data_IF_602235454952
#
_entry.id   IF_602235454952
#
_cell.length_a   1.000
_cell.length_b   1.000
_cell.length_c   1.000
_cell.angle_alpha   90.00
_cell.angle_beta   90.00
_cell.angle_gamma   90.00
#
_symmetry.space_group_name_H-M   'P 1'
#
loop_
_entity.id
_entity.type
_entity.pdbx_description
1 polymer ?
#
# COMPACT_ATOMS: atom_id res chain seq x y z
N UNK A 1 -0.90 -30.00 -23.64
CA UNK A 1 -0.80 -31.16 -23.91
C UNK A 1 0.65 -31.43 -24.65
N UNK A 2 1.09 -30.59 -25.70
CA UNK A 2 2.10 -30.93 -26.13
C UNK A 2 3.00 -30.03 -25.46
N UNK A 3 3.25 -29.35 -24.97
CA UNK A 3 4.52 -28.81 -24.00
C UNK A 3 4.44 -29.92 -22.64
N UNK A 4 3.68 -30.76 -22.68
CA UNK A 4 3.75 -31.70 -21.30
C UNK A 4 4.56 -33.38 -22.14
N UNK A 5 3.88 -33.68 -23.26
CA UNK A 5 4.24 -34.74 -24.54
C UNK A 5 6.01 -34.36 -24.76
N UNK A 6 6.89 -33.31 -24.96
CA UNK A 6 8.19 -33.13 -25.30
C UNK A 6 8.99 -33.14 -23.76
N UNK A 7 8.30 -32.90 -22.57
CA UNK A 7 9.45 -32.94 -21.26
C UNK A 7 9.52 -34.36 -21.27
N UNK A 8 10.97 -34.63 -20.92
CA UNK A 8 11.49 -35.75 -19.98
C UNK A 8 10.68 -35.65 -18.63
N UNK A 9 10.89 -36.85 -18.32
CA UNK A 9 10.68 -36.64 -16.89
C UNK A 9 10.90 -36.08 -16.02
N UNK A 10 10.52 -35.62 -15.03
CA UNK A 10 10.95 -34.46 -13.77
C UNK A 10 11.12 -33.27 -14.48
N UNK A 11 11.18 -32.79 -15.97
CA UNK A 11 11.11 -31.58 -16.66
C UNK A 11 10.29 -30.71 -15.69
N UNK A 12 10.77 -29.32 -16.16
CA UNK A 12 10.22 -27.90 -15.51
C UNK A 12 9.34 -27.46 -17.12
N UNK A 13 7.98 -27.43 -16.10
CA UNK A 13 7.12 -26.30 -17.59
C UNK A 13 7.19 -24.92 -16.59
N UNK A 14 7.39 -24.14 -17.38
CA UNK A 14 7.60 -22.45 -16.68
C UNK A 14 6.50 -21.79 -17.35
N UNK A 15 5.06 -21.09 -17.37
CA UNK A 15 4.47 -20.34 -17.92
C UNK A 15 4.45 -18.73 -17.09
N UNK A 16 4.58 -17.99 -17.75
CA UNK A 16 4.25 -16.63 -17.46
C UNK A 16 3.32 -15.98 -18.03
N UNK A 17 2.54 -14.58 -17.62
CA UNK A 17 1.26 -14.12 -18.57
C UNK A 17 1.52 -12.86 -18.33
N UNK A 18 0.90 -12.12 -18.58
CA UNK A 18 0.47 -10.72 -18.05
C UNK A 18 -0.52 -10.92 -17.17
N UNK A 19 -0.62 -10.04 -15.81
CA UNK A 19 -1.42 -9.93 -14.87
C UNK A 19 -2.84 -9.15 -15.08
N UNK A 20 -4.02 -9.69 -15.14
CA UNK A 20 -5.24 -9.11 -15.16
C UNK A 20 -5.84 -8.05 -13.99
N UNK A 21 -4.77 -8.60 -12.75
CA UNK A 21 -5.32 -7.65 -11.71
C UNK A 21 -4.68 -7.05 -11.48
N UNK A 22 -3.19 -6.40 -12.54
CA UNK A 22 -2.45 -4.95 -12.32
C UNK A 22 -3.17 -4.06 -13.34
N UNK A 23 -3.78 -2.69 -12.87
CA UNK A 23 -4.51 -1.72 -13.76
C UNK A 23 -3.69 -1.54 -15.01
N UNK A 24 -2.26 -1.06 -14.76
CA UNK A 24 -1.34 -0.80 -16.04
C UNK A 24 -1.56 -1.58 -17.23
N UNK A 25 -1.37 -3.17 -16.73
CA UNK A 25 -1.00 -4.36 -17.58
C UNK A 25 -2.84 -4.42 -17.99
N UNK A 26 -3.79 -4.32 -17.60
CA UNK A 26 -5.09 -4.54 -17.84
C UNK A 26 -5.88 -3.25 -18.51
N UNK A 27 -5.44 -2.18 -18.55
CA UNK A 27 -5.77 -1.27 -19.10
C UNK A 27 -4.73 -0.33 -20.31
N UNK A 28 -3.45 -0.79 -20.15
CA UNK A 28 -2.80 -0.26 -21.49
C UNK A 28 -1.20 -1.59 -21.93
N UNK A 29 -0.69 -1.90 -20.88
CA UNK A 29 0.06 -2.81 -21.78
C UNK A 29 0.06 -4.17 -22.16
N UNK A 30 -0.84 -4.82 -21.92
CA UNK A 30 -1.34 -5.92 -23.15
C UNK A 30 -2.07 -5.65 -23.98
N UNK A 31 -2.53 -4.12 -24.36
CA UNK A 31 -3.33 -4.27 -25.47
C UNK A 31 -2.40 -3.52 -26.10
N UNK A 32 -0.91 -3.68 -26.15
CA UNK A 32 -0.06 -3.27 -26.91
C UNK A 32 0.80 -4.10 -27.84
N UNK A 33 0.74 -5.58 -27.63
CA UNK A 33 0.60 -6.48 -29.09
C UNK A 33 -0.37 -6.91 -28.95
N UNK A 34 -0.76 -7.13 -30.21
CA UNK A 34 -1.89 -7.27 -30.92
C UNK A 34 -1.97 -9.01 -31.47
N UNK A 35 -1.27 -9.74 -30.82
CA UNK A 35 -0.97 -11.08 -30.40
C UNK A 35 -1.93 -11.62 -29.29
N UNK A 36 -1.62 -10.90 -27.94
CA UNK A 36 -2.59 -10.91 -27.08
C UNK A 36 -4.27 -11.27 -27.44
N UNK A 37 -4.77 -12.36 -26.71
CA UNK A 37 -6.44 -12.98 -26.71
C UNK A 37 -7.20 -12.81 -25.52
N UNK A 38 -6.12 -12.98 -24.49
CA UNK A 38 -6.62 -13.01 -23.05
C UNK A 38 -5.85 -13.26 -22.16
N UNK A 39 -6.51 -12.37 -20.67
CA UNK A 39 -5.53 -13.16 -19.32
C UNK A 39 -6.10 -14.24 -19.34
N UNK A 40 -4.91 -15.52 -18.60
CA UNK A 40 -4.78 -15.76 -17.81
C UNK A 40 -4.75 -15.70 -15.81
N UNK A 41 -5.34 -16.48 -14.91
CA UNK A 41 -5.91 -16.79 -13.43
C UNK A 41 -4.87 -17.39 -13.30
N UNK A 42 -3.58 -17.25 -12.33
CA UNK A 42 -2.77 -18.58 -11.67
C UNK A 42 -3.94 -19.79 -11.58
N UNK A 43 -4.79 -19.99 -11.01
CA UNK A 43 -5.48 -20.95 -10.87
C UNK A 43 -5.69 -21.92 -12.12
N UNK A 44 -6.19 -20.69 -13.02
CA UNK A 44 -6.48 -21.44 -14.29
C UNK A 44 -5.57 -21.85 -14.95
N UNK A 45 -3.97 -21.28 -15.00
CA UNK A 45 -2.83 -22.12 -15.30
C UNK A 45 -2.30 -23.09 -15.18
N UNK A 46 -2.52 -23.16 -13.65
CA UNK A 46 -2.49 -24.53 -12.60
C UNK A 46 -3.22 -25.65 -13.44
N UNK A 47 -4.80 -25.10 -13.32
CA UNK A 47 -5.63 -26.40 -14.16
C UNK A 47 -5.64 -27.02 -15.30
N UNK A 48 -4.99 -26.23 -16.34
CA UNK A 48 -4.61 -26.20 -17.63
C UNK A 48 -3.13 -27.52 -17.53
N UNK A 49 -1.84 -27.08 -16.47
CA UNK A 49 -0.70 -27.71 -16.17
C UNK A 49 -1.26 -29.48 -15.56
N UNK A 50 -2.13 -29.24 -14.44
CA UNK A 50 -2.95 -30.66 -14.11
C UNK A 50 -3.60 -31.52 -14.80
N UNK A 51 -4.35 -30.78 -16.12
CA UNK A 51 -5.42 -31.38 -17.03
C UNK A 51 -4.00 -31.71 -18.28
N UNK A 52 -2.98 -31.54 -18.66
CA UNK A 52 -2.04 -31.43 -18.91
C UNK A 52 -0.92 -33.16 -19.07
N UNK A 53 -1.14 -33.07 -17.69
CA UNK A 53 -0.69 -34.43 -16.73
C UNK A 53 1.00 -33.63 -16.12
N UNK A 54 1.02 -32.52 -15.91
CA UNK A 54 2.11 -32.04 -15.38
C UNK A 54 1.82 -31.74 -13.59
N UNK A 55 2.30 -32.24 -12.99
CA UNK A 55 2.45 -31.39 -11.46
C UNK A 55 2.55 -30.27 -11.18
N UNK A 56 1.98 -29.29 -10.58
CA UNK A 56 2.02 -28.12 -10.25
C UNK A 56 3.03 -28.05 -8.94
N UNK A 57 4.14 -27.27 -9.32
CA UNK A 57 5.19 -27.20 -8.21
C UNK A 57 4.33 -25.73 -7.31
N UNK A 58 4.64 -24.55 -8.39
CA UNK A 58 4.26 -23.46 -7.42
C UNK A 58 3.12 -22.56 -8.10
N UNK A 59 2.69 -21.03 -8.37
CA UNK A 59 1.95 -20.38 -8.97
C UNK A 59 2.36 -18.74 -7.93
N UNK A 60 1.96 -17.75 -8.82
CA UNK A 60 1.93 -16.55 -8.33
C UNK A 60 2.44 -15.54 -9.14
N UNK A 61 2.24 -13.97 -8.70
CA UNK A 61 2.37 -13.06 -9.11
C UNK A 61 4.28 -13.03 -9.42
N UNK A 62 5.19 -12.88 -10.56
CA UNK A 62 6.93 -12.66 -10.24
C UNK A 62 6.96 -11.41 -9.53
N UNK A 63 7.65 -11.53 -8.32
CA UNK A 63 7.93 -10.46 -7.59
C UNK A 63 9.04 -9.85 -8.07
N UNK A 64 9.91 -9.84 -9.41
CA UNK A 64 10.64 -9.39 -10.13
C UNK A 64 10.25 -8.42 -11.01
N UNK A 65 8.83 -8.72 -11.44
CA UNK A 65 8.47 -7.86 -12.10
C UNK A 65 7.08 -6.78 -11.62
N UNK A 66 7.23 -6.21 -10.77
CA UNK A 66 6.35 -5.35 -10.09
C UNK A 66 6.74 -3.68 -9.93
N UNK A 67 6.64 -2.79 -11.16
CA UNK A 67 6.89 -2.02 -10.95
C UNK A 67 6.47 -1.48 -10.33
N UNK A 68 5.43 -1.42 -9.63
CA UNK A 68 4.39 -0.52 -8.73
C UNK A 68 3.34 0.52 -9.12
N UNK A 69 3.11 1.29 -8.65
CA UNK A 69 2.02 2.50 -9.06
C UNK A 69 2.97 3.51 -9.67
N UNK A 70 2.29 4.24 -10.80
CA UNK A 70 2.63 5.50 -11.55
C UNK A 70 3.43 6.82 -10.85
N UNK A 71 4.69 7.09 -10.89
CA UNK A 71 5.15 7.86 -9.74
C UNK A 71 4.09 8.85 -9.38
N UNK A 72 3.41 9.67 -10.47
CA UNK A 72 2.09 10.34 -10.29
C UNK A 72 1.01 10.18 -8.91
N UNK A 73 0.70 9.12 -9.04
CA UNK A 73 -0.63 8.47 -7.99
C UNK A 73 0.35 8.08 -6.74
N UNK A 74 1.52 8.42 -6.53
CA UNK A 74 1.79 8.53 -4.96
C UNK A 74 1.84 9.29 -4.24
N UNK A 75 1.32 9.79 -3.13
CA UNK A 75 0.79 10.94 -2.39
C UNK A 75 2.12 11.40 -2.29
N UNK A 76 2.51 12.66 -1.98
CA UNK A 76 3.52 13.42 -2.13
C UNK A 76 4.07 13.29 -0.59
N UNK A 77 5.02 13.62 -0.36
CA UNK A 77 5.85 13.45 1.17
C UNK A 77 5.54 14.81 1.93
N UNK A 78 4.57 14.41 3.10
CA UNK A 78 4.15 15.69 3.92
C UNK A 78 5.30 15.84 4.56
N UNK A 79 5.37 17.40 4.82
CA UNK A 79 5.78 17.80 5.44
C UNK A 79 5.47 17.68 6.97
N UNK A 80 6.51 16.50 7.79
CA UNK A 80 6.12 16.56 9.46
C UNK A 80 6.64 17.84 10.14
N UNK A 81 6.13 18.62 10.59
CA UNK A 81 6.31 19.52 11.39
C UNK A 81 6.80 19.75 12.96
N UNK A 82 8.09 19.62 13.54
CA UNK A 82 8.54 19.61 14.46
C UNK A 82 7.45 19.43 16.09
N UNK A 83 7.61 18.32 16.92
CA UNK A 83 6.14 18.91 18.09
C UNK A 83 6.99 19.88 18.88
N UNK A 84 6.04 20.74 18.73
CA UNK A 84 6.38 22.30 19.42
C UNK A 84 6.08 21.89 20.71
N UNK A 85 5.01 21.34 21.04
CA UNK A 85 4.40 20.81 22.68
C UNK A 85 5.11 21.17 23.57
N UNK A 86 6.40 20.61 23.62
CA UNK A 86 7.33 21.19 24.64
C UNK A 86 7.26 22.88 25.42
N UNK A 87 7.54 23.46 23.70
CA UNK A 87 7.67 25.09 24.17
C UNK A 87 6.52 25.54 24.49
N UNK A 88 5.41 24.86 23.84
CA UNK A 88 3.83 25.77 23.53
C UNK A 88 3.44 25.86 25.17
N UNK A 89 3.90 24.39 26.06
CA UNK A 89 3.89 24.31 27.51
C UNK A 89 4.43 25.06 28.36
N UNK A 90 5.75 25.38 27.99
CA UNK A 90 6.41 26.51 28.56
C UNK A 90 5.83 27.71 28.53
N UNK A 91 5.64 28.52 27.65
CA UNK A 91 5.10 29.56 27.19
C UNK A 91 3.73 29.44 27.67
N UNK A 92 2.96 28.56 27.67
CA UNK A 92 1.19 29.14 28.68
C UNK A 92 1.78 28.70 29.79
N UNK A 93 3.00 28.46 30.50
CA UNK A 93 2.98 27.93 31.68
C UNK A 93 3.56 29.53 32.31
N UNK A 94 4.06 30.20 31.53
CA UNK A 94 4.98 31.65 31.79
C UNK A 94 3.81 32.57 31.97
N UNK A 95 2.69 32.37 30.79
CA UNK A 95 2.25 33.18 30.86
C UNK A 95 0.76 33.11 31.69
N UNK A 96 0.64 32.30 32.43
CA UNK A 96 -0.35 32.02 33.58
C UNK A 96 0.14 31.69 34.74
N UNK A 97 2.01 32.23 34.77
CA UNK A 97 1.91 32.02 36.25
C UNK A 97 2.30 33.74 36.61
N UNK A 98 1.48 33.66 37.59
CA UNK A 98 1.26 34.88 38.44
C UNK A 98 1.92 34.52 39.99
N UNK A 99 3.46 35.24 39.91
CA UNK A 99 3.96 35.19 41.32
C UNK A 99 3.17 35.29 42.55
N UNK A 100 2.25 36.20 42.58
CA UNK A 100 1.52 36.27 43.78
C UNK A 100 0.41 35.37 44.42
N UNK A 101 -0.38 35.08 43.34
CA UNK A 101 -1.68 34.01 43.84
C UNK A 101 -1.35 32.51 43.39
N UNK A 102 -0.99 31.84 44.11
CA UNK A 102 -0.42 30.52 44.25
C UNK A 102 -1.56 29.09 43.95
N UNK A 103 -2.19 29.94 43.44
CA UNK A 103 -3.74 29.12 42.73
C UNK A 103 -4.22 29.75 41.60
N UNK A 104 -4.60 29.12 39.91
CA UNK A 104 -4.61 29.50 39.03
C UNK A 104 -6.43 29.89 39.09
N UNK A 105 -6.81 30.98 38.79
CA UNK A 105 -8.28 31.28 39.20
C UNK A 105 -8.69 31.00 38.12
N UNK A 106 -9.87 29.93 38.01
CA UNK A 106 -11.04 29.55 37.05
C UNK A 106 -11.69 30.51 35.93
N UNK A 107 -11.39 32.07 36.53
CA UNK A 107 -12.25 32.77 35.61
C UNK A 107 -11.01 34.06 34.87
N UNK A 108 -9.91 33.23 35.09
CA UNK A 108 -9.06 33.51 34.40
C UNK A 108 -9.01 34.14 32.65
N UNK A 109 -8.68 35.01 32.28
CA UNK A 109 -9.01 34.88 30.64
C UNK A 109 -7.85 34.42 30.31
N UNK A 110 -6.35 33.87 30.95
CA UNK A 110 -5.50 33.02 30.42
C UNK A 110 -5.79 31.39 30.51
N UNK A 111 -6.49 30.99 31.13
CA UNK A 111 -7.06 30.07 31.79
C UNK A 111 -8.12 29.26 30.53
N UNK A 112 -8.56 30.29 30.00
CA UNK A 112 -10.03 30.24 28.71
C UNK A 112 -9.06 29.71 28.06
N UNK A 113 -7.59 30.37 27.50
CA UNK A 113 -7.13 30.79 26.38
C UNK A 113 -6.02 28.99 26.30
N UNK A 114 -5.76 28.62 27.41
CA UNK A 114 -5.06 27.51 27.67
C UNK A 114 -5.77 26.42 27.46
N UNK A 115 -7.17 26.36 27.59
CA UNK A 115 -7.76 25.17 27.17
C UNK A 115 -8.45 25.47 26.11
N UNK A 116 -8.59 26.78 25.19
CA UNK A 116 -8.70 26.80 23.86
C UNK A 116 -7.64 26.48 23.18
N UNK A 117 -6.28 26.66 23.41
CA UNK A 117 -4.76 25.72 23.27
C UNK A 117 -5.06 24.54 22.40
N UNK A 118 -5.56 23.84 24.46
CA UNK A 118 -5.74 22.45 24.31
C UNK A 118 -6.78 21.40 23.20
N UNK A 119 -7.18 22.55 23.09
CA UNK A 119 -9.15 21.64 22.15
C UNK A 119 -8.07 21.60 20.99
N UNK A 120 -7.65 23.05 20.41
CA UNK A 120 -6.72 22.84 19.05
C UNK A 120 -6.00 21.95 19.01
N UNK A 121 -4.88 21.71 19.70
CA UNK A 121 -3.66 20.84 19.61
C UNK A 121 -4.55 19.28 19.78
N UNK A 122 -5.71 19.33 20.47
CA UNK A 122 -6.49 17.94 20.11
C UNK A 122 -6.73 17.61 18.85
N UNK A 123 -7.86 18.85 18.59
CA UNK A 123 -8.03 18.42 17.50
C UNK A 123 -6.89 18.15 16.01
N UNK A 124 -6.07 19.24 16.27
CA UNK A 124 -4.89 18.73 15.14
C UNK A 124 -4.47 17.84 14.98
N UNK A 125 -3.77 16.70 15.96
CA UNK A 125 -3.87 15.32 16.54
C UNK A 125 -5.07 14.91 15.88
N UNK A 126 -6.11 14.67 16.12
CA UNK A 126 -7.39 13.97 15.64
C UNK A 126 -6.81 14.01 13.81
N UNK A 127 -6.65 15.36 13.53
CA UNK A 127 -6.87 15.41 12.25
C UNK A 127 -5.46 14.75 11.52
N UNK A 128 -4.08 14.83 12.33
CA UNK A 128 -2.79 14.44 11.82
C UNK A 128 -3.54 12.69 11.57
N UNK A 129 -3.76 12.08 12.99
CA UNK A 129 -4.47 10.44 12.82
C UNK A 129 -5.15 9.93 11.64
N UNK A 130 -6.22 10.85 11.59
CA UNK A 130 -7.15 10.97 10.36
C UNK A 130 -6.48 10.75 8.77
N UNK A 131 -5.40 11.56 8.54
CA UNK A 131 -4.67 12.20 7.98
C UNK A 131 -3.66 10.71 7.17
N UNK A 132 -3.14 9.93 8.37
CA UNK A 132 -2.14 8.97 8.66
C UNK A 132 -2.95 7.96 7.92
N UNK A 133 -3.84 7.58 8.73
CA UNK A 133 -5.16 6.25 8.55
C UNK A 133 -5.66 6.53 6.81
N UNK A 134 -5.54 7.73 6.51
CA UNK A 134 -5.77 7.36 5.17
C UNK A 134 -4.70 7.49 3.89
N UNK A 135 -3.74 7.96 4.42
CA UNK A 135 -2.20 7.50 3.71
C UNK A 135 -2.36 6.41 3.47
N UNK A 136 -2.47 5.73 4.16
CA UNK A 136 -2.48 3.97 5.07
C UNK A 136 -3.30 3.42 4.08
N UNK A 137 -4.58 3.48 4.25
CA UNK A 137 -5.57 2.79 3.01
C UNK A 137 -5.30 3.22 1.83
N UNK A 138 -4.79 4.56 1.18
CA UNK A 138 -4.89 4.70 0.33
C UNK A 138 -3.20 4.16 -0.53
N UNK A 139 -1.89 3.93 0.45
CA UNK A 139 -0.86 2.71 -0.05
C UNK A 139 -1.38 1.70 -0.21
N UNK A 140 -2.29 1.12 0.57
CA UNK A 140 -2.79 -0.04 0.67
C UNK A 140 -3.77 -0.32 -0.62
N UNK A 141 -4.41 -0.12 -1.34
CA UNK A 141 -5.33 0.01 -2.36
C UNK A 141 -4.24 0.45 -3.57
N UNK A 142 -3.70 1.07 -3.62
CA UNK A 142 -2.34 1.04 -4.77
C UNK A 142 -1.96 -0.25 -4.87
N UNK A 143 -1.11 -0.81 -3.59
CA UNK A 143 -0.69 -2.35 -3.87
C UNK A 143 -1.26 -3.42 -4.20
N UNK A 144 -2.96 -2.70 -3.69
CA UNK A 144 -3.79 -3.84 -4.78
C UNK A 144 -3.98 -3.81 -5.96
N UNK A 145 -4.16 -2.55 -6.31
CA UNK A 145 -4.25 -2.12 -8.07
C UNK A 145 -3.50 -2.22 -9.30
N UNK A 146 -2.11 -1.57 -7.92
CA UNK A 146 -0.85 -2.66 -8.89
C UNK A 146 0.18 -4.01 -8.11
N UNK A 147 -0.69 -4.81 -8.35
CA UNK A 147 0.33 -6.34 -8.31
C UNK A 147 1.86 -6.65 -9.35
N UNK A 148 2.12 -7.50 -8.96
CA UNK A 148 3.34 -8.11 -10.12
C UNK A 148 2.59 -7.50 -11.32
N UNK A 149 2.73 -7.66 -12.48
CA UNK A 149 2.62 -7.76 -13.72
C UNK A 149 2.73 -8.34 -14.12
N UNK A 150 3.16 -9.65 -13.84
CA UNK A 150 2.66 -10.94 -14.19
C UNK A 150 2.71 -12.10 -13.28
N UNK A 151 2.00 -13.00 -13.89
CA UNK A 151 1.46 -14.17 -13.08
C UNK A 151 2.35 -15.70 -13.76
N UNK A 152 2.73 -16.60 -12.95
CA UNK A 152 3.56 -17.96 -13.12
C UNK A 152 3.19 -19.07 -12.84
N UNK A 153 3.07 -19.93 -13.70
CA UNK A 153 2.76 -21.37 -12.92
C UNK A 153 4.48 -22.15 -12.94
N UNK A 154 4.73 -22.71 -12.14
CA UNK A 154 6.10 -24.00 -12.80
C UNK A 154 5.10 -25.31 -11.96
N UNK A 155 5.65 -25.80 -12.80
CA UNK A 155 4.57 -27.27 -12.82
C UNK A 155 6.48 -28.20 -13.48
N UNK A 156 6.30 -29.71 -12.89
CA UNK A 156 6.56 -30.79 -13.35
C UNK A 156 6.20 -31.87 -14.10
N UNK A 157 7.03 -32.46 -15.20
CA UNK A 157 6.71 -33.44 -16.17
C UNK A 157 6.88 -35.11 -14.89
N UNK A 158 5.60 -35.74 -14.83
CA UNK A 158 5.53 -36.48 -13.76
C UNK A 158 6.22 -37.82 -15.13
#
# INVERSE_FOLDING_TARGET
TESARVLAPGGIFIAATPNAACLSVLGHDFWRDPTHLRFYDPRLLAFYCAKAGLEVVETGGNPRNHAGPPPHALAPETHVDPDLRPDLVAAIQRITWDATKGASDPDSPWHTFGHFLGVLEQRLRTSQEELAAVKQSYAQLLAQLYPSNEVYVVARAV
#
